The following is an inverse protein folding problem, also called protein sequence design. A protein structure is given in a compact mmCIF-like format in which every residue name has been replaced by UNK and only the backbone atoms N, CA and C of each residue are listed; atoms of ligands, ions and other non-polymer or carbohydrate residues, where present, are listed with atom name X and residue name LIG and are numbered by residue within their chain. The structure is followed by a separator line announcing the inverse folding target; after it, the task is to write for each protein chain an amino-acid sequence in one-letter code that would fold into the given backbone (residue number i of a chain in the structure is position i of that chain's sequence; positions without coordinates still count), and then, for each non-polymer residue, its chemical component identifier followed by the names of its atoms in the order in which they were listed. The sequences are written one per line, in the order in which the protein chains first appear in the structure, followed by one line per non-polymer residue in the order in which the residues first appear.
data_IF_712476477557
#
_entry.id   IF_712476477557
#
_cell.length_a   1.000
_cell.length_b   1.000
_cell.length_c   1.000
_cell.angle_alpha   90.00
_cell.angle_beta   90.00
_cell.angle_gamma   90.00
#
_symmetry.space_group_name_H-M   'P 1'
#
loop_
_entity.id
_entity.type
_entity.pdbx_description
1 polymer ?
#
# COMPACT_ATOMS: atom_id res chain seq x y z
N UNK A 1 4.20 23.53 15.26
CA UNK A 1 3.49 22.63 14.61
C UNK A 1 4.29 21.44 15.53
N UNK A 2 3.48 20.96 16.21
CA UNK A 2 4.11 19.74 16.42
C UNK A 2 5.20 18.46 15.61
N UNK A 3 6.35 18.11 15.77
CA UNK A 3 6.74 17.07 15.00
C UNK A 3 6.40 16.07 14.91
N UNK A 4 5.19 15.88 13.35
CA UNK A 4 5.38 14.41 13.26
C UNK A 4 6.39 13.68 13.11
N UNK A 5 6.39 12.34 13.77
CA UNK A 5 7.40 11.32 14.28
C UNK A 5 8.64 11.30 13.15
N UNK A 6 9.72 10.61 13.21
CA UNK A 6 10.71 10.14 12.20
C UNK A 6 10.03 9.08 10.97
N UNK A 7 10.23 8.87 10.16
CA UNK A 7 10.17 8.13 8.98
C UNK A 7 11.16 7.23 9.43
N UNK A 8 10.59 6.13 10.21
CA UNK A 8 11.63 4.52 9.95
C UNK A 8 11.25 4.10 8.14
N UNK A 9 12.99 3.66 8.23
CA UNK A 9 13.98 3.42 7.05
C UNK A 9 12.62 2.36 6.40
N UNK A 10 12.42 1.48 7.12
CA UNK A 10 11.32 0.18 6.78
C UNK A 10 10.60 0.58 5.95
N UNK A 11 9.20 1.80 6.44
CA UNK A 11 8.52 2.07 6.04
C UNK A 11 8.70 3.36 4.55
N UNK A 12 9.95 4.00 4.49
CA UNK A 12 10.16 5.00 3.40
C UNK A 12 10.36 3.76 2.53
N UNK A 13 11.33 2.64 2.54
CA UNK A 13 11.36 1.91 1.32
C UNK A 13 10.19 0.89 0.80
N UNK A 14 9.04 1.13 1.81
CA UNK A 14 7.77 0.40 1.38
C UNK A 14 6.92 1.39 0.64
N UNK A 15 7.16 2.79 1.02
CA UNK A 15 6.47 3.83 0.22
C UNK A 15 7.57 4.01 -1.06
N UNK A 16 8.82 3.99 -1.12
CA UNK A 16 9.39 4.08 -2.61
C UNK A 16 8.73 2.88 -3.41
N UNK A 17 8.28 1.51 -3.31
CA UNK A 17 8.07 0.63 -3.92
C UNK A 17 6.95 0.95 -4.46
N UNK A 18 6.15 1.96 -4.09
CA UNK A 18 4.36 2.12 -4.90
C UNK A 18 5.13 3.76 -5.27
N UNK A 19 5.83 3.93 -5.40
CA UNK A 19 6.44 5.93 -5.74
C UNK A 19 6.21 6.96 -5.22
N UNK A 20 6.04 6.31 -3.90
CA UNK A 20 5.63 7.82 -2.73
C UNK A 20 7.14 8.25 -1.99
N UNK A 21 7.10 9.46 -2.04
CA UNK A 21 8.32 9.82 -1.15
C UNK A 21 8.08 11.02 -0.67
N UNK A 22 7.44 10.62 1.12
CA UNK A 22 7.26 11.44 1.76
C UNK A 22 8.35 12.55 2.11
N UNK A 23 7.86 13.92 2.36
CA UNK A 23 8.36 14.97 3.05
C UNK A 23 8.11 14.63 4.74
N UNK A 24 9.22 15.32 5.40
CA UNK A 24 8.81 15.16 7.02
C UNK A 24 7.67 15.74 7.78
N UNK A 25 6.84 16.50 6.99
CA UNK A 25 5.78 17.37 7.21
C UNK A 25 4.81 16.40 6.32
N UNK A 26 4.58 15.70 5.84
CA UNK A 26 3.75 14.98 4.79
C UNK A 26 3.02 14.00 5.65
N UNK A 27 1.46 14.25 5.69
CA UNK A 27 0.68 12.91 6.44
C UNK A 27 0.90 11.85 6.09
N UNK A 28 0.74 11.16 7.13
CA UNK A 28 0.73 9.89 6.69
C UNK A 28 -0.38 9.05 6.63
N UNK A 29 -1.86 9.19 6.88
CA UNK A 29 -2.90 9.49 6.57
C UNK A 29 -3.79 9.26 4.98
N UNK A 30 -2.59 10.73 4.25
CA UNK A 30 -2.88 10.98 3.34
C UNK A 30 -1.90 9.95 1.94
N UNK A 31 -0.99 9.67 2.18
CA UNK A 31 -0.06 8.39 2.13
C UNK A 31 -1.03 7.37 2.15
N UNK A 32 -1.54 7.08 3.39
CA UNK A 32 -2.38 5.58 3.20
C UNK A 32 -3.04 5.70 2.25
N UNK A 33 -3.72 6.93 1.95
CA UNK A 33 -5.13 6.78 0.99
C UNK A 33 -4.92 6.72 -0.30
N UNK A 34 -3.92 6.99 -0.79
CA UNK A 34 -3.03 6.75 -1.81
C UNK A 34 -3.05 5.40 -2.10
N UNK A 35 -1.91 5.09 -1.05
CA UNK A 35 -1.95 3.55 -1.07
C UNK A 35 -3.25 2.55 -1.48
N UNK A 36 -4.09 2.78 -0.56
CA UNK A 36 -5.97 2.26 -0.56
C UNK A 36 -5.93 2.33 -2.12
N UNK A 37 -5.97 3.41 -2.48
CA UNK A 37 -6.50 4.14 -4.11
C UNK A 37 -5.86 2.95 -4.99
N UNK A 38 -4.51 3.10 -4.79
CA UNK A 38 -3.72 2.29 -5.95
C UNK A 38 -3.62 0.68 -5.58
N UNK A 39 -3.78 0.29 -4.80
CA UNK A 39 -4.54 -1.30 -4.07
C UNK A 39 -5.99 -1.73 -5.00
N UNK A 40 -6.84 -0.74 -4.93
CA UNK A 40 -8.26 -0.88 -5.30
C UNK A 40 -8.05 -0.86 -6.60
N UNK A 41 -7.55 -0.06 -7.53
CA UNK A 41 -7.25 -0.30 -8.92
C UNK A 41 -6.76 -1.40 -8.90
N UNK A 42 -5.67 -1.34 -8.66
CA UNK A 42 -4.36 -3.28 -8.85
C UNK A 42 -5.63 -4.90 -9.01
N UNK A 43 -6.62 -4.15 -7.58
CA UNK A 43 -7.48 -5.16 -7.17
C UNK A 43 -8.89 -5.41 -8.70
N UNK A 44 -9.15 -3.74 -9.20
CA UNK A 44 -10.09 -4.17 -10.19
C UNK A 44 -9.54 -4.75 -11.39
N UNK A 45 -7.80 -3.90 -11.80
CA UNK A 45 -7.20 -4.64 -12.80
C UNK A 45 -7.11 -6.26 -12.73
N UNK A 46 -6.72 -6.60 -11.56
CA UNK A 46 -6.28 -8.70 -11.56
C UNK A 46 -8.13 -9.20 -11.47
N UNK A 47 -8.62 -8.68 -11.28
CA UNK A 47 -10.26 -8.88 -11.76
C UNK A 47 -10.77 -9.40 -13.26
N UNK A 48 -10.54 -8.05 -14.05
CA UNK A 48 -10.56 -7.82 -15.15
C UNK A 48 -9.77 -8.74 -15.62
N UNK A 49 -8.51 -9.07 -15.79
CA UNK A 49 -8.02 -9.83 -16.28
C UNK A 49 -8.37 -11.26 -16.30
N UNK A 50 -9.16 -11.71 -15.18
CA UNK A 50 -9.90 -12.97 -15.04
C UNK A 50 -10.96 -13.11 -15.68
N UNK A 51 -11.47 -11.35 -16.11
CA UNK A 51 -12.73 -11.81 -16.59
C UNK A 51 -12.35 -12.44 -18.10
N UNK A 52 -11.26 -10.90 -18.82
CA UNK A 52 -11.09 -11.70 -19.61
C UNK A 52 -10.36 -12.97 -20.33
N UNK A 53 -9.97 -13.65 -19.15
CA UNK A 53 -9.87 -15.39 -19.20
C UNK A 53 -8.29 -15.46 -19.46
N UNK A 54 -7.23 -14.43 -18.95
CA UNK A 54 -6.19 -14.69 -18.69
C UNK A 54 -5.85 -15.56 -17.76
N UNK A 55 -6.34 -16.00 -16.79
CA UNK A 55 -6.87 -16.95 -15.95
C UNK A 55 -8.16 -17.22 -15.39
N UNK A 56 -8.34 -18.78 -14.81
CA UNK A 56 -9.35 -19.29 -13.91
C UNK A 56 -9.31 -18.59 -12.88
N UNK A 57 -11.39 -18.13 -12.70
CA UNK A 57 -11.44 -17.93 -11.09
C UNK A 57 -11.35 -18.47 -10.24
N UNK A 58 -11.02 -19.96 -10.51
CA UNK A 58 -10.27 -20.82 -8.96
C UNK A 58 -9.02 -20.12 -9.20
N UNK A 59 -8.19 -19.68 -9.89
CA UNK A 59 -6.44 -19.24 -9.24
C UNK A 59 -6.79 -17.59 -9.17
N UNK A 60 -8.08 -16.96 -8.93
CA UNK A 60 -8.32 -15.56 -8.63
C UNK A 60 -7.64 -15.54 -7.32
N UNK A 61 -8.33 -16.04 -6.21
CA UNK A 61 -8.12 -15.76 -4.64
C UNK A 61 -6.68 -15.90 -4.32
N UNK A 62 -5.67 -16.61 -4.89
CA UNK A 62 -4.58 -17.04 -4.59
C UNK A 62 -3.77 -15.63 -5.32
N UNK A 63 -4.01 -15.17 -6.52
CA UNK A 63 -3.66 -13.63 -7.20
C UNK A 63 -4.03 -12.88 -6.52
N UNK A 64 -5.00 -12.68 -5.30
CA UNK A 64 -5.48 -11.35 -5.00
C UNK A 64 -4.29 -11.80 -3.42
N UNK A 65 -4.19 -12.78 -2.65
CA UNK A 65 -3.33 -13.28 -2.07
C UNK A 65 -1.67 -12.41 -2.08
N UNK A 66 -1.19 -12.57 -3.49
CA UNK A 66 0.43 -12.29 -3.92
C UNK A 66 0.12 -11.08 -4.23
N UNK A 67 -1.00 -10.52 -4.66
CA UNK A 67 -1.12 -8.56 -4.42
C UNK A 67 -0.84 -8.36 -3.35
N UNK A 68 -1.71 -8.82 -2.44
CA UNK A 68 -2.15 -8.14 -0.63
C UNK A 68 -0.80 -8.22 -0.43
N UNK A 69 0.41 -8.79 -0.41
CA UNK A 69 1.58 -9.29 0.36
C UNK A 69 2.15 -8.18 -0.41
N UNK A 70 2.27 -7.43 -1.22
CA UNK A 70 3.14 -6.28 -1.70
C UNK A 70 2.43 -4.97 -1.26
N UNK A 71 1.40 -4.84 -0.34
CA UNK A 71 0.82 -3.48 0.09
C UNK A 71 0.60 -4.17 1.54
N UNK A 72 2.16 -4.72 2.37
CA UNK A 72 1.84 -4.73 3.67
C UNK A 72 1.93 -3.34 4.25
N UNK A 73 2.03 -2.29 3.92
CA UNK A 73 1.48 -0.46 4.98
C UNK A 73 0.36 -1.03 4.96
N UNK A 74 -0.62 -1.35 4.29
CA UNK A 74 -2.09 -1.43 4.59
C UNK A 74 -2.51 -2.21 5.64
N UNK A 75 -1.84 -3.34 5.95
CA UNK A 75 -1.68 -4.15 6.95
C UNK A 75 -1.34 -3.36 8.33
N UNK A 76 -0.93 -2.24 8.66
CA UNK A 76 -0.17 -1.47 9.62
C UNK A 76 -0.81 -0.63 10.31
N UNK A 77 -1.46 -0.59 11.05
CA UNK A 77 -2.21 1.14 11.76
C UNK A 77 -1.42 1.95 11.53
N UNK A 78 -1.87 3.11 10.76
CA UNK A 78 -1.05 4.53 10.35
C UNK A 78 -0.74 5.25 11.04
N UNK A 79 -1.06 5.19 12.53
CA UNK A 79 -0.16 5.49 13.88
C UNK A 79 1.34 4.97 14.41
N UNK A 80 0.86 3.73 14.07
CA UNK A 80 2.69 2.88 13.89
C UNK A 80 3.40 3.09 12.71
N UNK A 81 3.51 3.74 11.42
CA UNK A 81 4.22 4.49 10.81
C UNK A 81 5.24 5.18 10.35
N UNK A 82 5.30 6.15 12.05
CA UNK A 82 6.48 6.88 12.67
C UNK A 82 6.51 6.24 13.69
N UNK A 83 8.18 6.32 13.79
CA UNK A 83 8.66 6.37 14.87
C UNK A 83 7.96 6.92 15.79
N UNK A 84 7.92 6.76 17.25
CA UNK A 84 7.83 8.03 18.38
C UNK A 84 8.57 8.71 18.51
N UNK A 85 9.23 10.25 19.09
CA UNK A 85 10.27 10.67 18.88
C UNK A 85 10.89 10.33 20.77
#
# INVERSE_FOLDING_TARGET
MEPIGAWPLNILDELARHGLAPKPDTPPALLREQISDLYRYEIRQLRDRCRAGEFTTRALPARVVELRKRYVLLSIPVERWLALP
#
